data_IF_016909848738
#
_entry.id   IF_016909848738
#
_cell.length_a   1.000
_cell.length_b   1.000
_cell.length_c   1.000
_cell.angle_alpha   90.00
_cell.angle_beta   90.00
_cell.angle_gamma   90.00
#
_symmetry.space_group_name_H-M   'P 1'
#
loop_
_entity.id
_entity.type
_entity.pdbx_description
1 polymer ?
#
# COMPACT_ATOMS: atom_id res chain seq x y z
N UNK A 1 -3.39 -8.17 -6.89
CA UNK A 1 -3.45 -8.06 -5.61
C UNK A 1 -4.63 -9.83 -5.28
N UNK A 2 -4.81 -10.44 -4.40
CA UNK A 2 -5.40 -11.52 -4.18
C UNK A 2 -5.92 -11.38 -2.55
N UNK A 3 -7.69 -11.79 -3.08
CA UNK A 3 -8.30 -12.01 -1.61
C UNK A 3 -8.06 -12.93 -0.43
N UNK A 4 -7.42 -13.01 0.98
CA UNK A 4 -7.69 -13.85 1.54
C UNK A 4 -8.37 -13.41 3.02
N UNK A 5 -8.40 -14.60 3.80
CA UNK A 5 -8.60 -14.33 4.79
C UNK A 5 -7.73 -14.03 6.33
N UNK A 6 -8.09 -13.50 7.31
CA UNK A 6 -6.92 -12.98 8.25
C UNK A 6 -7.15 -14.27 9.60
N UNK A 7 -5.81 -15.20 9.80
CA UNK A 7 -6.06 -16.94 10.21
C UNK A 7 -6.29 -16.24 11.88
N UNK A 8 -6.32 -15.27 12.06
CA UNK A 8 -6.92 -15.12 13.90
C UNK A 8 -8.07 -14.76 14.12
N UNK A 9 -8.79 -13.50 13.04
CA UNK A 9 -10.00 -13.22 13.19
C UNK A 9 -10.97 -13.81 12.09
N UNK A 10 -10.14 -13.91 11.43
CA UNK A 10 -11.05 -14.90 10.24
C UNK A 10 -11.75 -13.04 8.65
N UNK A 11 -11.35 -12.40 9.28
CA UNK A 11 -11.49 -10.96 8.13
C UNK A 11 -11.14 -11.09 6.93
N UNK A 12 -11.80 -10.34 5.81
CA UNK A 12 -11.24 -10.60 4.52
C UNK A 12 -10.28 -9.58 4.41
N UNK A 13 -9.08 -9.52 3.85
CA UNK A 13 -8.03 -9.23 3.71
C UNK A 13 -7.64 -8.66 1.91
N UNK A 14 -7.10 -7.72 1.76
CA UNK A 14 -6.70 -7.53 0.30
C UNK A 14 -8.03 -6.98 -0.78
N UNK A 15 -8.00 -7.44 -1.41
CA UNK A 15 -8.96 -7.38 -2.70
C UNK A 15 -9.03 -7.50 -3.90
N UNK A 16 -9.49 -6.95 -4.99
CA UNK A 16 -9.01 -7.27 -6.71
C UNK A 16 -8.75 -5.79 -7.55
N UNK A 17 -8.06 -6.14 -8.07
CA UNK A 17 -7.68 -4.65 -9.19
C UNK A 17 -7.10 -3.54 -8.62
N UNK A 18 -6.17 -3.58 -7.28
CA UNK A 18 -5.35 -3.02 -7.11
C UNK A 18 -6.56 -1.99 -6.09
N UNK A 19 -7.65 -2.60 -5.86
CA UNK A 19 -9.01 -2.07 -4.89
C UNK A 19 -8.97 -2.81 -3.44
N UNK A 20 -8.73 -2.30 -2.55
CA UNK A 20 -8.66 -3.25 -1.31
C UNK A 20 -10.55 -3.20 -0.91
N UNK A 21 -10.82 -4.54 -0.22
CA UNK A 21 -11.95 -4.65 0.53
C UNK A 21 -12.44 -3.00 1.36
N UNK A 22 -13.59 -2.44 1.49
CA UNK A 22 -14.21 -1.32 1.99
C UNK A 22 -13.87 -1.18 3.53
N UNK A 23 -13.92 -2.42 4.34
CA UNK A 23 -14.02 -2.91 5.64
C UNK A 23 -12.38 -3.17 5.60
N UNK A 24 -11.28 -3.40 5.49
CA UNK A 24 -10.06 -2.97 5.36
C UNK A 24 -9.28 -1.70 6.32
N UNK A 25 -8.99 -1.81 6.88
CA UNK A 25 -8.50 -0.59 7.91
C UNK A 25 -6.92 -0.75 8.30
N UNK A 26 -6.35 0.36 8.26
CA UNK A 26 -4.77 0.29 8.37
C UNK A 26 -4.76 -0.37 9.80
N UNK A 27 -3.89 -1.22 10.24
CA UNK A 27 -3.15 -1.84 11.22
C UNK A 27 -2.06 -1.45 11.35
N UNK A 28 -2.04 -0.44 12.88
CA UNK A 28 -1.33 0.57 13.19
C UNK A 28 -0.10 -0.14 13.84
N UNK A 29 -0.67 -1.30 14.50
CA UNK A 29 0.68 -2.63 15.15
C UNK A 29 1.18 -2.97 14.17
N UNK A 30 1.03 -3.01 12.83
CA UNK A 30 2.36 -3.61 11.74
C UNK A 30 3.23 -2.49 11.81
N UNK A 31 4.53 -3.00 11.84
CA UNK A 31 5.75 -2.00 11.37
C UNK A 31 5.76 -0.65 11.93
N UNK A 32 5.14 -0.40 12.92
CA UNK A 32 5.05 0.87 13.22
C UNK A 32 3.95 2.19 12.27
N UNK A 33 3.38 1.48 11.21
CA UNK A 33 2.67 2.65 10.57
C UNK A 33 2.00 3.24 10.66
N UNK A 34 2.49 4.61 11.37
CA UNK A 34 1.85 6.13 11.50
C UNK A 34 0.57 6.02 10.60
N UNK A 35 1.06 5.59 9.00
CA UNK A 35 0.10 6.08 8.01
C UNK A 35 0.26 4.52 7.24
N UNK A 36 -1.27 4.80 5.88
CA UNK A 36 -1.15 3.86 5.12
C UNK A 36 -0.47 4.22 4.10
N UNK A 37 -0.08 2.58 3.89
CA UNK A 37 1.27 3.26 2.49
C UNK A 37 0.35 4.39 1.41
N UNK A 38 -0.61 4.35 0.92
CA UNK A 38 -1.17 5.01 0.04
C UNK A 38 -1.87 6.52 0.53
N UNK A 39 -1.48 6.82 1.77
CA UNK A 39 -2.05 8.29 2.16
C UNK A 39 -1.17 9.28 1.64
N UNK A 40 0.05 9.05 0.74
CA UNK A 40 1.20 10.45 0.26
C UNK A 40 1.41 9.66 -1.53
N UNK A 41 -0.08 9.69 -2.39
CA UNK A 41 0.53 9.60 -3.45
C UNK A 41 1.09 10.52 -4.17
N UNK A 42 1.24 11.90 -3.68
CA UNK A 42 2.45 12.75 -4.40
C UNK A 42 3.30 12.97 -4.26
N UNK A 43 3.85 12.03 -2.74
CA UNK A 43 5.58 12.44 -2.40
C UNK A 43 6.14 10.70 -3.20
N UNK A 44 4.75 9.71 -3.44
CA UNK A 44 5.70 8.39 -3.86
C UNK A 44 5.71 8.83 -6.01
N UNK A 45 4.83 9.83 -6.49
CA UNK A 45 4.72 10.28 -7.80
C UNK A 45 5.80 11.01 -7.70
N UNK A 46 6.66 12.22 -6.80
CA UNK A 46 7.78 13.08 -6.80
C UNK A 46 9.01 11.50 -6.74
N UNK A 47 9.06 10.58 -5.97
CA UNK A 47 10.11 9.58 -6.17
C UNK A 47 10.41 9.11 -7.34
N UNK A 48 9.44 8.44 -7.80
CA UNK A 48 8.95 8.32 -9.27
C UNK A 48 9.86 8.94 -10.06
N UNK A 49 9.22 10.13 -10.38
CA UNK A 49 10.08 10.76 -11.24
C UNK A 49 11.75 11.13 -10.90
N UNK A 50 12.09 11.65 -9.58
CA UNK A 50 13.90 11.73 -9.78
C UNK A 50 14.35 10.30 -10.06
N UNK A 51 13.62 9.17 -9.59
CA UNK A 51 14.39 7.77 -9.70
C UNK A 51 14.64 7.27 -11.40
N UNK A 52 13.41 8.32 -12.33
CA UNK A 52 13.60 7.96 -13.86
C UNK A 52 14.62 8.85 -14.35
N UNK A 53 14.91 10.31 -13.81
CA UNK A 53 16.12 11.24 -14.21
C UNK A 53 17.24 10.47 -14.08
N UNK A 54 17.60 9.91 -12.70
CA UNK A 54 18.86 9.02 -12.31
C UNK A 54 19.29 7.84 -13.00
N UNK A 55 17.74 7.21 -14.16
CA UNK A 55 18.28 6.16 -14.56
C UNK A 55 18.58 6.36 -16.08
N UNK A 56 18.05 7.77 -16.16
CA UNK A 56 18.66 8.37 -18.15
C UNK A 56 19.64 9.08 -17.87
N UNK A 57 20.37 9.01 -16.68
CA UNK A 57 21.57 9.91 -16.89
C UNK A 57 22.46 8.88 -17.10
N UNK A 58 22.68 7.69 -17.08
CA UNK A 58 23.35 6.56 -17.19
C UNK A 58 23.44 6.44 -18.87
#
# INVERSE_FOLDING_TARGET
MEEAKCPECHARIGGTNHRLLTDNAQAPEMDNAERPIWDNINADRELALRLQQQLDEF
#
